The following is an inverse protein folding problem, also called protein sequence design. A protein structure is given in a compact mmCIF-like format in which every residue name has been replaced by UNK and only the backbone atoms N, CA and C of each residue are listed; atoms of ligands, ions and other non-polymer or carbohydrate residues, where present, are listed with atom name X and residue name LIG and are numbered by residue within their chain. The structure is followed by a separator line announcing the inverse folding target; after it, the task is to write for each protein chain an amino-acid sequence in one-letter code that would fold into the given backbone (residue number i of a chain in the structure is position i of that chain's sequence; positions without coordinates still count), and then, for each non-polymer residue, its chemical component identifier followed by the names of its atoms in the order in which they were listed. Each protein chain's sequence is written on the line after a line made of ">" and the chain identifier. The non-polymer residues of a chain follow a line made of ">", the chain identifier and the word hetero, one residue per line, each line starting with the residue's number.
data_IF_601470162984
#
_entry.id   IF_601470162984
#
_cell.length_a   1.000
_cell.length_b   1.000
_cell.length_c   1.000
_cell.angle_alpha   90.00
_cell.angle_beta   90.00
_cell.angle_gamma   90.00
#
_symmetry.space_group_name_H-M   'P 1'
#
loop_
_entity.id
_entity.type
_entity.pdbx_description
1 polymer ?
#
# COMPACT_ATOMS: atom_id res chain seq x y z
N UNK A 1 20.93 -2.78 6.64
CA UNK A 1 19.96 -3.33 7.32
C UNK A 1 20.53 -5.28 7.36
N UNK A 2 20.63 -5.38 8.96
CA UNK A 2 20.61 -7.05 9.06
C UNK A 2 19.40 -7.71 8.05
N UNK A 3 19.65 -8.99 7.40
CA UNK A 3 19.28 -9.60 7.32
C UNK A 3 18.10 -10.62 8.53
N UNK A 4 16.85 -10.61 7.36
CA UNK A 4 15.71 -10.86 8.63
C UNK A 4 15.95 -12.25 8.14
N UNK A 5 15.37 -12.52 10.19
CA UNK A 5 15.21 -13.81 10.65
C UNK A 5 14.83 -15.09 9.31
N UNK A 6 13.81 -14.64 8.81
CA UNK A 6 13.28 -15.15 7.44
C UNK A 6 14.43 -15.64 6.51
N UNK A 7 15.22 -14.60 6.10
CA UNK A 7 15.70 -15.32 4.91
C UNK A 7 17.25 -15.89 5.25
N UNK A 8 17.20 -16.04 6.54
CA UNK A 8 18.15 -17.13 7.36
C UNK A 8 17.57 -18.44 7.38
N UNK A 9 16.66 -18.56 7.86
CA UNK A 9 15.24 -19.50 7.85
C UNK A 9 15.45 -20.10 6.57
N UNK A 10 14.67 -19.45 5.73
CA UNK A 10 14.75 -19.98 3.93
C UNK A 10 16.13 -20.45 3.58
N UNK A 11 17.41 -19.44 3.44
CA UNK A 11 18.53 -19.83 3.01
C UNK A 11 19.25 -21.04 3.77
N UNK A 12 18.65 -21.80 4.95
CA UNK A 12 19.30 -22.86 6.08
C UNK A 12 18.14 -23.97 5.07
N UNK A 13 16.94 -23.83 5.20
CA UNK A 13 16.25 -24.84 4.31
C UNK A 13 16.22 -25.65 2.83
N UNK A 14 16.64 -24.21 1.92
CA UNK A 14 17.44 -24.08 0.55
C UNK A 14 17.92 -25.26 0.75
N UNK A 15 19.14 -24.80 1.74
CA UNK A 15 19.99 -25.69 2.06
C UNK A 15 20.32 -26.77 2.32
N UNK A 16 19.40 -27.13 3.32
CA UNK A 16 18.82 -28.60 3.61
C UNK A 16 18.24 -29.58 2.44
N UNK A 17 17.30 -29.37 2.02
CA UNK A 17 16.76 -30.00 0.75
C UNK A 17 17.92 -30.24 -0.39
N UNK A 18 18.84 -29.37 -0.64
CA UNK A 18 19.32 -29.38 -1.50
C UNK A 18 20.76 -30.21 -1.36
N UNK A 19 21.01 -30.38 0.03
CA UNK A 19 21.86 -31.07 0.32
C UNK A 19 21.71 -32.83 0.46
N UNK A 20 20.25 -32.89 1.04
CA UNK A 20 19.76 -33.99 1.11
C UNK A 20 19.23 -34.58 -0.50
N UNK A 21 18.64 -34.08 -1.19
CA UNK A 21 18.21 -34.42 -2.50
C UNK A 21 19.60 -34.87 -3.14
N UNK A 22 20.84 -34.30 -3.02
CA UNK A 22 22.44 -34.92 -3.62
C UNK A 22 22.84 -35.59 -3.22
N UNK A 23 22.71 -36.04 -1.72
CA UNK A 23 23.08 -37.30 -1.16
C UNK A 23 22.07 -38.58 -1.85
N UNK A 24 20.48 -38.35 -1.83
CA UNK A 24 19.71 -39.15 -2.26
C UNK A 24 19.90 -39.64 -3.55
N UNK A 25 20.94 -38.50 -4.55
CA UNK A 25 21.21 -39.22 -6.01
C UNK A 25 22.41 -39.92 -5.85
N UNK A 26 23.20 -40.16 -4.45
CA UNK A 26 24.85 -40.41 -4.31
C UNK A 26 24.14 -41.79 -3.36
N UNK A 27 23.22 -42.15 -2.68
CA UNK A 27 22.85 -43.35 -2.16
C UNK A 27 22.23 -44.09 -2.97
N UNK A 28 22.37 -45.15 -3.44
CA UNK A 28 21.61 -46.10 -4.05
C UNK A 28 20.67 -47.05 -2.92
N UNK A 29 20.47 -46.82 -2.06
CA UNK A 29 19.97 -47.63 -0.09
C UNK A 29 19.03 -46.50 -0.08
N UNK A 30 17.52 -46.82 -0.63
CA UNK A 30 16.37 -46.16 -0.36
C UNK A 30 16.18 -45.41 1.07
N UNK A 31 17.31 -44.91 1.79
CA UNK A 31 17.07 -44.44 3.30
C UNK A 31 15.71 -43.32 2.95
N UNK A 32 15.21 -43.24 4.24
CA UNK A 32 13.41 -42.37 4.63
C UNK A 32 13.48 -41.05 4.00
N UNK A 33 12.72 -40.90 2.87
CA UNK A 33 12.28 -39.06 2.48
C UNK A 33 11.85 -38.66 3.51
N UNK A 34 11.55 -38.62 4.74
CA UNK A 34 10.67 -38.59 5.54
C UNK A 34 10.93 -36.71 5.72
N UNK A 35 12.12 -36.83 6.00
CA UNK A 35 13.08 -35.46 7.12
C UNK A 35 12.61 -34.23 5.20
N UNK A 36 13.20 -34.82 3.97
CA UNK A 36 13.24 -34.11 2.87
C UNK A 36 12.03 -33.39 2.74
N UNK A 37 10.48 -34.31 2.78
CA UNK A 37 8.83 -33.55 2.63
C UNK A 37 8.95 -32.80 3.95
N UNK A 38 9.23 -32.91 5.06
CA UNK A 38 9.24 -31.88 6.24
C UNK A 38 9.78 -30.89 6.37
N UNK A 39 11.15 -31.13 5.24
CA UNK A 39 11.83 -29.57 5.40
C UNK A 39 11.28 -28.91 4.29
N UNK A 40 10.54 -29.45 2.56
CA UNK A 40 9.86 -29.24 1.67
C UNK A 40 8.54 -28.57 2.22
N UNK A 41 7.51 -29.35 2.85
CA UNK A 41 6.60 -28.73 3.34
C UNK A 41 6.55 -27.56 4.49
N UNK A 42 7.90 -27.23 5.49
CA UNK A 42 7.98 -26.41 6.34
C UNK A 42 8.20 -25.16 4.97
N UNK A 43 9.56 -25.65 4.22
CA UNK A 43 9.97 -24.53 3.28
C UNK A 43 8.68 -23.96 2.19
N UNK A 44 8.24 -24.79 1.70
CA UNK A 44 6.43 -24.61 1.44
C UNK A 44 6.00 -23.55 2.22
N UNK A 45 5.54 -23.81 3.32
CA UNK A 45 4.60 -23.23 4.25
C UNK A 45 5.10 -21.31 4.63
N UNK A 46 6.56 -21.49 4.74
CA UNK A 46 7.49 -20.37 4.72
C UNK A 46 7.23 -19.16 3.52
N UNK A 47 7.34 -19.63 2.19
CA UNK A 47 7.14 -19.11 1.52
C UNK A 47 5.95 -18.78 1.07
N UNK A 48 4.35 -19.22 1.17
CA UNK A 48 3.10 -19.15 1.41
C UNK A 48 2.36 -18.18 2.38
N UNK A 49 3.67 -18.29 3.21
CA UNK A 49 2.90 -17.47 4.66
C UNK A 49 3.42 -16.02 4.20
N UNK A 50 2.34 -15.07 3.43
CA UNK A 50 2.49 -13.27 3.40
C UNK A 50 2.54 -12.78 4.35
N UNK A 51 2.73 -13.01 5.74
CA UNK A 51 2.95 -12.72 7.36
C UNK A 51 4.45 -12.97 7.35
N UNK A 52 5.22 -13.28 6.72
CA UNK A 52 6.44 -13.76 7.21
C UNK A 52 7.25 -12.97 5.70
N UNK A 53 6.49 -12.78 4.81
CA UNK A 53 7.51 -12.19 3.80
C UNK A 53 7.73 -10.51 3.58
N UNK A 54 8.94 -10.37 3.06
CA UNK A 54 9.28 -9.38 2.77
C UNK A 54 8.23 -8.78 1.96
N UNK A 55 7.48 -7.57 2.66
CA UNK A 55 7.09 -6.66 2.01
C UNK A 55 7.35 -6.13 0.44
N UNK A 56 7.01 -6.81 -0.67
CA UNK A 56 7.26 -6.52 -2.04
C UNK A 56 6.98 -5.10 -1.96
N UNK A 57 7.80 -3.67 -2.39
CA UNK A 57 7.06 -2.43 -3.08
C UNK A 57 6.44 -3.12 -3.99
N UNK A 58 5.30 -2.93 -4.16
CA UNK A 58 4.39 -2.38 -5.22
C UNK A 58 4.60 -1.65 -6.30
N UNK A 59 5.18 -1.58 -7.62
CA UNK A 59 5.87 -1.00 -8.61
C UNK A 59 4.46 0.53 -8.46
N UNK A 60 5.17 1.39 -7.61
CA UNK A 60 4.39 2.78 -7.87
C UNK A 60 5.08 3.51 -9.22
N UNK A 61 4.05 3.77 -10.22
CA UNK A 61 3.89 4.75 -11.40
C UNK A 61 4.56 5.94 -10.98
N UNK A 62 5.31 6.81 -11.37
CA UNK A 62 5.35 8.40 -10.68
C UNK A 62 4.89 9.30 -11.43
N UNK A 63 4.42 8.73 -13.09
CA UNK A 63 3.23 9.81 -14.09
C UNK A 63 2.16 10.09 -13.23
N UNK A 64 1.80 8.98 -12.11
CA UNK A 64 0.18 8.73 -11.72
C UNK A 64 0.09 10.44 -10.69
N UNK A 65 1.15 10.98 -10.27
CA UNK A 65 1.09 12.26 -9.48
C UNK A 65 0.20 13.34 -9.43
N UNK A 66 0.53 13.52 -11.20
CA UNK A 66 -0.29 14.62 -11.57
C UNK A 66 -1.51 14.59 -12.24
N UNK A 67 -1.59 13.37 -12.69
CA UNK A 67 -2.93 12.64 -13.65
C UNK A 67 -4.25 12.96 -13.54
N UNK A 68 -4.89 13.09 -11.99
CA UNK A 68 -5.70 13.60 -11.29
C UNK A 68 -6.17 15.19 -11.76
N UNK A 69 -4.92 16.09 -12.06
CA UNK A 69 -5.34 17.26 -11.79
C UNK A 69 -4.90 18.11 -13.72
N UNK A 70 -4.71 17.22 -14.22
CA UNK A 70 -4.44 17.04 -15.60
C UNK A 70 -5.81 16.59 -16.39
N UNK A 71 -6.64 15.77 -15.81
CA UNK A 71 -7.98 15.18 -15.88
C UNK A 71 -8.92 16.06 -16.99
N UNK A 72 -9.61 15.63 -17.68
CA UNK A 72 -10.96 16.69 -18.49
C UNK A 72 -11.86 16.65 -17.12
N UNK A 73 -12.85 18.08 -17.25
CA UNK A 73 -13.64 18.52 -16.01
C UNK A 73 -14.29 16.87 -16.22
N UNK A 74 -14.78 16.59 -16.93
CA UNK A 74 -15.76 15.36 -17.35
C UNK A 74 -15.07 14.11 -16.57
N UNK A 75 -14.04 13.72 -16.77
CA UNK A 75 -12.92 12.41 -16.09
C UNK A 75 -13.19 13.10 -14.95
N UNK A 76 -12.27 14.31 -14.14
CA UNK A 76 -12.08 14.79 -13.09
C UNK A 76 -14.19 14.86 -11.98
N UNK A 77 -14.53 15.20 -12.76
CA UNK A 77 -16.10 14.96 -12.06
C UNK A 77 -16.57 13.32 -11.92
N UNK A 78 -16.01 12.71 -12.79
CA UNK A 78 -16.60 11.33 -12.92
C UNK A 78 -15.30 10.53 -11.68
N UNK A 79 -14.09 10.67 -11.43
CA UNK A 79 -13.46 10.03 -10.27
C UNK A 79 -13.51 11.12 -9.16
N UNK A 80 -13.60 11.88 -8.92
CA UNK A 80 -13.79 13.04 -7.86
C UNK A 80 -14.85 13.15 -7.04
N UNK A 81 -16.10 13.21 -8.37
CA UNK A 81 -17.85 12.81 -8.00
C UNK A 81 -17.67 14.42 -7.18
N UNK A 82 -16.83 15.51 -7.86
CA UNK A 82 -16.86 17.04 -7.58
C UNK A 82 -16.66 17.40 -9.13
N UNK A 83 -17.19 18.87 -8.94
CA UNK A 83 -16.14 19.72 -10.17
C UNK A 83 -15.08 20.25 -9.66
N UNK A 84 -14.09 21.16 -10.65
CA UNK A 84 -12.92 21.39 -10.15
C UNK A 84 -13.19 23.19 -9.49
N UNK A 85 -13.96 23.87 -9.55
CA UNK A 85 -14.08 24.86 -9.04
C UNK A 85 -14.76 24.51 -7.68
N UNK A 86 -15.67 23.61 -7.41
CA UNK A 86 -15.68 23.01 -6.25
C UNK A 86 -14.62 22.61 -5.17
N UNK A 87 -13.49 21.77 -6.02
CA UNK A 87 -12.65 20.75 -5.51
C UNK A 87 -11.75 21.96 -5.08
N UNK A 88 -11.74 23.22 -5.89
CA UNK A 88 -10.51 24.64 -5.30
C UNK A 88 -11.22 24.99 -4.37
N UNK A 89 -12.48 25.32 -4.29
CA UNK A 89 -13.41 26.14 -2.90
C UNK A 89 -12.80 25.13 -1.54
N UNK A 90 -13.03 23.69 -1.52
CA UNK A 90 -12.81 23.07 -0.61
C UNK A 90 -10.97 22.92 -0.08
N UNK A 91 -10.17 22.77 -1.32
CA UNK A 91 -8.69 23.19 -0.86
C UNK A 91 -8.00 24.41 0.02
N UNK A 92 -9.10 25.30 -0.77
CA UNK A 92 -8.53 26.83 0.26
C UNK A 92 -8.86 26.78 1.58
N UNK A 93 -10.26 25.76 1.49
CA UNK A 93 -10.90 25.89 2.87
C UNK A 93 -9.60 25.50 3.92
N UNK A 94 -9.40 23.87 3.28
CA UNK A 94 -8.30 23.14 4.27
C UNK A 94 -7.46 23.17 4.28
N UNK A 95 -6.71 23.81 3.34
CA UNK A 95 -4.93 23.80 3.06
C UNK A 95 -3.98 24.43 4.23
N UNK A 96 -4.85 25.47 5.15
CA UNK A 96 -4.36 25.83 6.50
C UNK A 96 -4.06 25.40 7.48
N UNK A 97 -4.72 24.49 7.72
CA UNK A 97 -4.77 22.98 8.32
C UNK A 97 -3.80 23.17 9.10
N UNK A 98 -3.21 22.66 10.21
CA UNK A 98 -2.10 22.28 11.15
C UNK A 98 -1.83 20.81 10.91
N UNK A 99 -3.04 20.34 10.65
CA UNK A 99 -2.42 18.40 10.40
C UNK A 99 -1.68 18.23 8.71
N UNK A 100 -1.86 19.41 8.11
CA UNK A 100 -1.17 19.84 6.80
C UNK A 100 0.45 19.78 7.27
N UNK A 101 0.59 20.53 8.45
CA UNK A 101 1.80 20.94 8.44
C UNK A 101 2.84 20.20 8.83
N UNK A 102 4.28 20.23 8.20
CA UNK A 102 5.05 18.88 7.97
C UNK A 102 5.68 18.75 9.25
N UNK A 103 5.59 17.63 9.18
CA UNK A 103 6.32 16.89 10.75
C UNK A 103 6.97 15.96 10.48
N UNK A 104 8.31 16.55 10.98
CA UNK A 104 9.97 15.83 10.83
C UNK A 104 10.72 16.45 9.32
N UNK A 105 11.67 15.61 9.35
CA UNK A 105 12.37 15.79 8.38
C UNK A 105 11.85 15.67 6.69
N UNK A 106 11.10 15.20 6.49
CA UNK A 106 10.43 14.95 4.90
C UNK A 106 9.29 15.97 4.82
N UNK A 107 9.33 16.59 3.81
CA UNK A 107 7.92 17.33 3.44
C UNK A 107 6.82 16.46 3.32
N UNK A 108 5.94 17.14 3.97
CA UNK A 108 4.52 16.37 3.63
C UNK A 108 4.01 16.20 2.40
N UNK A 109 2.94 15.57 1.69
CA UNK A 109 2.55 15.62 0.29
C UNK A 109 1.48 16.82 0.45
N UNK A 110 1.39 17.20 -0.71
CA UNK A 110 0.31 18.97 -1.20
C UNK A 110 -1.12 17.66 -0.46
N UNK A 111 -1.67 19.00 0.06
CA UNK A 111 -3.34 18.96 0.60
C UNK A 111 -3.61 18.48 -0.69
N UNK A 112 -3.73 18.80 -1.80
CA UNK A 112 -4.58 18.65 -3.11
C UNK A 112 -4.60 17.32 -3.20
N UNK A 113 -3.54 17.11 -3.02
CA UNK A 113 -3.52 15.00 -3.66
C UNK A 113 -4.14 14.46 -1.90
N UNK A 114 -3.99 14.90 -1.40
CA UNK A 114 -4.68 14.01 0.30
C UNK A 114 -6.35 14.55 -0.03
N UNK A 115 -6.53 15.80 -0.82
CA UNK A 115 -7.97 15.86 -0.78
C UNK A 115 -8.58 14.79 -1.89
N UNK A 116 -8.05 14.94 -3.32
CA UNK A 116 -8.36 13.97 -3.88
C UNK A 116 -8.06 12.61 -3.74
N UNK A 117 -7.26 11.49 -3.11
CA UNK A 117 -7.62 10.94 -2.49
C UNK A 117 -8.53 10.35 -1.84
N UNK A 118 -8.96 11.41 -1.33
CA UNK A 118 -10.05 11.02 0.01
C UNK A 118 -11.58 11.05 -0.79
N UNK A 119 -11.63 12.22 -1.40
CA UNK A 119 -12.84 12.46 -2.29
C UNK A 119 -12.62 11.13 -3.16
N UNK A 120 -11.95 10.60 -3.62
CA UNK A 120 -12.02 9.02 -4.83
C UNK A 120 -12.56 8.31 -3.56
N UNK A 121 -12.25 8.16 -2.17
CA UNK A 121 -12.18 7.16 -1.53
C UNK A 121 -13.38 7.17 -0.89
N UNK A 122 -13.84 8.58 -0.78
CA UNK A 122 -15.66 8.64 0.00
C UNK A 122 -16.32 7.92 -1.44
N UNK A 123 -16.14 8.13 -2.54
CA UNK A 123 -17.23 8.46 -3.64
C UNK A 123 -16.85 6.72 -4.04
N UNK A 124 -16.29 6.23 -3.77
CA UNK A 124 -15.76 4.48 -4.18
C UNK A 124 -16.77 3.67 -2.46
N UNK A 125 -17.50 2.49 -3.37
CA UNK A 125 -18.38 1.76 -2.40
C UNK A 125 -17.93 0.29 -3.13
N UNK A 126 -18.04 -0.73 -1.99
CA UNK A 126 -17.73 -1.84 -2.00
C UNK A 126 -16.33 -2.02 -2.74
N UNK A 127 -15.92 -3.45 -3.58
CA UNK A 127 -14.23 -3.51 -4.10
C UNK A 127 -13.98 -2.51 -4.67
N UNK A 128 -14.36 -1.31 -5.12
CA UNK A 128 -14.18 0.11 -5.58
C UNK A 128 -13.05 0.93 -4.88
N UNK A 129 -13.31 0.67 -3.34
CA UNK A 129 -12.63 1.18 -2.35
C UNK A 129 -11.76 0.33 -1.53
N UNK A 130 -11.30 -0.20 -2.98
CA UNK A 130 -9.76 -1.32 -2.42
C UNK A 130 -8.98 -0.29 -2.15
N UNK A 131 -8.01 0.05 -1.07
CA UNK A 131 -6.67 1.04 -0.74
C UNK A 131 -5.79 0.83 -2.24
N UNK A 132 -5.40 -0.42 -2.44
CA UNK A 132 -4.63 -1.47 -3.59
C UNK A 132 -5.51 -0.17 -5.31
N UNK A 133 -6.67 -0.17 -5.27
CA UNK A 133 -6.56 0.96 -6.41
C UNK A 133 -5.78 2.59 -6.51
N UNK A 134 -6.25 3.04 -5.05
CA UNK A 134 -5.91 4.28 -4.58
C UNK A 134 -4.29 3.95 -4.88
N UNK A 135 -3.81 2.97 -4.04
CA UNK A 135 -2.44 3.04 -4.14
C UNK A 135 -1.05 2.65 -5.26
N UNK A 136 -2.24 2.04 -6.41
CA UNK A 136 -1.51 2.38 -7.83
C UNK A 136 -1.43 3.60 -8.38
N UNK A 137 -2.68 4.38 -8.40
CA UNK A 137 -3.36 5.66 -8.71
C UNK A 137 -3.13 6.69 -8.83
N UNK A 138 -1.92 6.69 -7.43
CA UNK A 138 -1.25 8.07 -6.49
C UNK A 138 0.00 7.79 -6.13
N UNK A 139 0.48 6.18 -6.19
CA UNK A 139 1.95 6.04 -6.08
C UNK A 139 1.70 6.58 -4.63
N UNK A 140 1.16 5.91 -3.20
CA UNK A 140 1.20 6.17 -2.49
C UNK A 140 1.16 4.33 -1.78
N UNK A 141 1.22 4.20 -0.14
CA UNK A 141 1.16 3.29 0.19
C UNK A 141 0.02 3.13 0.84
N UNK A 142 -0.77 1.83 0.95
CA UNK A 142 -2.06 1.68 1.60
C UNK A 142 -2.13 1.94 3.20
N UNK A 143 -1.36 2.50 4.15
CA UNK A 143 -1.49 3.12 5.33
C UNK A 143 -1.09 4.32 4.79
N UNK A 144 -0.67 4.94 3.71
CA UNK A 144 -0.59 6.34 3.59
C UNK A 144 -2.13 7.04 3.20
N UNK A 145 -2.85 6.16 2.52
CA UNK A 145 -4.35 6.29 1.68
C UNK A 145 -5.01 6.92 2.97
N UNK A 146 -5.48 6.04 4.32
CA UNK A 146 -6.15 6.13 5.09
C UNK A 146 -5.64 6.98 6.30
N UNK A 147 -4.39 7.03 6.12
CA UNK A 147 -3.93 8.74 6.92
C UNK A 147 -4.74 10.09 6.33
N UNK A 148 -4.27 10.38 4.91
CA UNK A 148 -4.83 11.00 4.09
C UNK A 148 -6.09 11.34 4.41
N UNK A 149 -6.84 10.36 3.91
CA UNK A 149 -8.35 10.19 4.68
C UNK A 149 -8.92 10.92 6.18
N UNK A 150 -8.12 10.50 7.18
CA UNK A 150 -8.25 10.86 8.42
C UNK A 150 -7.66 12.09 8.27
N UNK A 151 -7.09 12.21 8.01
CA UNK A 151 -6.38 14.31 7.74
C UNK A 151 -7.52 14.76 7.40
N UNK A 152 -7.91 14.66 6.21
CA UNK A 152 -8.86 15.45 5.19
C UNK A 152 -10.32 15.78 5.95
N UNK A 153 -10.79 14.30 6.25
CA UNK A 153 -12.22 14.11 7.48
C UNK A 153 -11.56 15.13 8.58
N UNK A 154 -11.18 15.14 9.01
CA UNK A 154 -10.55 15.82 10.51
C UNK A 154 -10.55 17.72 10.36
N UNK A 155 -10.06 17.65 9.12
CA UNK A 155 -9.95 19.51 8.43
C UNK A 155 -11.33 19.80 8.05
N UNK A 156 -12.18 18.61 7.10
CA UNK A 156 -13.73 19.41 7.35
C UNK A 156 -14.58 19.25 8.28
N UNK A 157 -14.48 18.04 9.32
CA UNK A 157 -15.24 18.31 10.71
C UNK A 157 -14.86 19.59 11.15
N UNK A 158 -13.75 20.25 10.90
CA UNK A 158 -13.33 21.34 12.10
C UNK A 158 -14.63 22.42 11.18
N UNK A 159 -15.04 22.73 9.89
CA UNK A 159 -16.08 23.65 9.54
C UNK A 159 -17.56 23.06 9.00
N UNK A 160 -17.80 21.81 9.91
CA UNK A 160 -19.14 21.29 9.75
C UNK A 160 -20.35 22.05 10.30
N UNK A 161 -19.99 22.42 11.76
CA UNK A 161 -20.95 23.94 12.29
C UNK A 161 -21.25 24.89 11.65
N UNK A 162 -20.63 25.02 10.13
CA UNK A 162 -20.43 26.73 9.67
C UNK A 162 -21.11 26.30 8.06
N UNK A 163 -21.74 24.97 8.02
CA UNK A 163 -22.42 24.32 6.76
C UNK A 163 -23.66 23.30 7.10
N UNK A 164 -23.91 22.82 7.99
CA UNK A 164 -24.71 22.20 8.55
C UNK A 164 -25.51 22.22 9.99
N UNK A 165 -26.82 23.31 10.04
CA UNK A 165 -27.46 23.36 11.03
C UNK A 165 -28.12 22.29 11.48
#
# INVERSE_FOLDING_TARGET
>A
MPESERAKLLRSLSSTIFCQALLDELDDSNSQSADLDEAQDMYCGEKLNRYLGSRSNVARSDAHRHLVFDLRDDEFKKSLRVTKPMFESVWQLIRGDVRFAQRGTKPQRDVAVQLAIALEWFGACGNGNSNWNLVRHYGVGAGTVTAYVSRVRQALLQHYGRYVK
#
